data_IF_141556345585
#
_entry.id   IF_141556345585
#
_cell.length_a   1.000
_cell.length_b   1.000
_cell.length_c   1.000
_cell.angle_alpha   90.00
_cell.angle_beta   90.00
_cell.angle_gamma   90.00
#
_symmetry.space_group_name_H-M   'P 1'
#
loop_
_entity.id
_entity.type
_entity.pdbx_description
1 polymer ?
#
# COMPACT_ATOMS: atom_id res chain seq x y z
N UNK A 1 2.71 3.12 -1.09
CA UNK A 1 2.15 4.79 -1.44
C UNK A 1 3.08 5.44 0.37
N UNK A 2 3.18 4.39 1.33
CA UNK A 2 3.65 4.59 2.12
C UNK A 2 5.05 5.37 2.25
N UNK A 3 5.48 6.73 2.83
CA UNK A 3 6.15 7.51 3.01
C UNK A 3 7.25 7.62 1.28
N UNK A 4 6.07 7.93 0.76
CA UNK A 4 6.72 9.06 -0.72
C UNK A 4 5.69 10.34 -0.55
N UNK A 5 6.06 11.27 -1.29
CA UNK A 5 5.44 12.66 -1.51
C UNK A 5 4.14 12.43 -2.31
N UNK A 6 3.45 13.44 -1.99
CA UNK A 6 1.97 13.43 -2.99
C UNK A 6 2.47 14.50 -3.75
N UNK A 7 1.23 15.03 -4.51
CA UNK A 7 0.98 15.76 -5.39
C UNK A 7 1.22 17.91 -4.61
N UNK A 8 0.46 17.26 -3.57
CA UNK A 8 0.06 18.43 -2.38
C UNK A 8 1.51 18.67 -1.25
N UNK A 9 1.50 17.71 -1.27
CA UNK A 9 2.63 17.50 0.24
C UNK A 9 4.47 17.10 -0.28
N UNK A 10 5.15 17.32 0.65
CA UNK A 10 6.62 16.82 0.50
C UNK A 10 6.05 15.33 1.55
N UNK A 11 7.43 14.20 1.14
CA UNK A 11 7.19 13.59 2.44
C UNK A 11 7.83 13.89 3.77
N UNK A 12 8.66 14.94 4.15
CA UNK A 12 8.77 15.93 4.92
C UNK A 12 7.37 16.42 6.05
N UNK A 13 6.66 17.19 5.14
CA UNK A 13 6.02 17.65 5.13
C UNK A 13 4.55 16.61 5.87
N UNK A 14 4.38 15.82 5.49
CA UNK A 14 3.54 14.21 5.56
C UNK A 14 3.89 14.12 6.97
N UNK A 15 5.09 13.56 7.18
CA UNK A 15 6.06 13.13 8.10
C UNK A 15 5.67 13.51 9.75
N UNK A 16 6.21 14.76 9.34
CA UNK A 16 6.35 16.33 10.38
C UNK A 16 4.43 16.55 10.88
N UNK A 17 3.42 16.71 9.99
CA UNK A 17 2.02 16.94 9.90
C UNK A 17 1.81 15.58 11.22
N UNK A 18 2.12 14.88 10.65
CA UNK A 18 1.50 13.48 11.49
C UNK A 18 2.42 13.26 12.96
N UNK A 19 3.51 13.87 12.87
CA UNK A 19 4.15 13.78 14.09
C UNK A 19 4.00 14.97 15.11
N UNK A 20 3.69 16.46 14.57
CA UNK A 20 3.34 17.54 15.44
C UNK A 20 1.67 17.05 15.93
N UNK A 21 0.92 16.41 15.16
CA UNK A 21 -0.31 16.22 15.69
C UNK A 21 -0.49 15.19 16.81
N UNK A 22 0.29 14.20 16.97
CA UNK A 22 0.60 13.26 17.76
C UNK A 22 0.03 12.32 17.42
N UNK A 23 -0.55 11.96 15.82
CA UNK A 23 -1.04 11.37 15.42
C UNK A 23 -0.27 9.62 14.78
N UNK A 24 -0.51 8.21 14.80
CA UNK A 24 0.18 7.34 14.19
C UNK A 24 -0.40 7.51 12.38
N UNK A 25 0.18 7.21 11.61
CA UNK A 25 0.55 6.64 10.18
C UNK A 25 0.82 5.28 9.87
N UNK A 26 -0.18 4.19 9.71
CA UNK A 26 0.51 2.89 9.68
C UNK A 26 0.07 2.13 7.99
N UNK A 27 0.65 1.60 7.39
CA UNK A 27 0.29 1.03 6.45
C UNK A 27 0.30 -0.67 6.66
N UNK A 28 -0.42 -1.54 6.16
CA UNK A 28 -0.27 -2.47 5.92
C UNK A 28 -0.88 -3.30 4.57
N UNK A 29 0.47 -4.49 4.45
CA UNK A 29 -0.53 -4.93 2.39
C UNK A 29 -0.39 -6.47 2.83
N UNK A 30 -1.38 -7.35 2.30
CA UNK A 30 -1.04 -8.19 2.39
C UNK A 30 -1.19 -9.20 0.80
N UNK A 31 -1.89 -9.79 0.42
CA UNK A 31 -1.53 -10.18 -0.95
C UNK A 31 -2.84 -10.00 -1.40
N UNK A 32 -3.81 -9.84 -0.88
CA UNK A 32 -5.58 -9.52 -1.56
C UNK A 32 -6.01 -8.30 -1.07
N UNK A 33 -5.32 -7.43 0.34
CA UNK A 33 -6.11 -6.27 0.60
C UNK A 33 -4.54 -5.75 1.63
N UNK A 34 -4.77 -4.36 1.03
CA UNK A 34 -3.95 -2.82 1.83
C UNK A 34 -4.61 -1.98 2.28
N UNK A 35 -3.84 -2.05 3.28
CA UNK A 35 -5.05 -1.00 4.90
C UNK A 35 -4.00 0.18 5.01
N UNK A 36 -4.47 1.21 5.01
CA UNK A 36 -3.90 2.40 4.89
C UNK A 36 -4.48 2.83 6.48
N UNK A 37 -3.99 3.06 7.28
CA UNK A 37 -4.40 3.47 8.92
C UNK A 37 -3.92 4.77 9.61
N UNK A 38 -4.57 5.62 10.01
CA UNK A 38 -4.68 6.66 10.76
C UNK A 38 -5.21 6.84 11.86
N UNK A 39 -4.59 6.72 13.29
CA UNK A 39 -4.59 7.03 14.47
C UNK A 39 -4.06 8.43 15.18
N UNK A 40 -5.51 8.59 15.62
CA UNK A 40 -5.00 10.42 16.14
C UNK A 40 -5.97 10.52 17.09
N UNK A 41 -5.77 12.29 18.07
CA UNK A 41 -7.20 12.36 18.85
C UNK A 41 -8.41 13.13 17.93
N UNK A 42 -9.19 12.59 18.69
CA UNK A 42 -10.47 12.92 17.58
C UNK A 42 -10.64 14.95 17.72
N UNK A 43 -9.81 15.82 17.89
CA UNK A 43 -9.83 17.03 17.38
C UNK A 43 -8.60 16.82 16.46
N UNK A 44 -7.59 16.17 15.90
CA UNK A 44 -6.92 16.34 15.32
C UNK A 44 -7.10 15.86 13.48
N UNK A 45 -8.01 14.73 13.83
CA UNK A 45 -8.20 14.05 12.86
C UNK A 45 -8.87 15.25 11.61
N UNK A 46 -10.15 15.65 11.34
CA UNK A 46 -10.33 16.73 11.00
C UNK A 46 -9.02 17.28 9.87
N UNK A 47 -7.88 18.08 10.81
CA UNK A 47 -6.84 18.62 9.75
C UNK A 47 -6.21 17.42 9.52
N UNK A 48 -6.00 16.55 9.52
CA UNK A 48 -4.79 15.52 9.25
C UNK A 48 -5.82 14.71 7.93
N UNK A 49 -6.78 14.56 8.14
CA UNK A 49 -7.84 13.85 7.34
C UNK A 49 -7.24 14.30 5.45
N UNK A 50 -7.30 15.34 4.99
CA UNK A 50 -7.40 15.57 4.13
C UNK A 50 -5.64 15.09 3.71
N UNK A 51 -4.62 15.23 4.13
CA UNK A 51 -3.33 14.70 4.02
C UNK A 51 -3.15 12.98 4.00
N UNK A 52 -4.22 12.89 4.72
CA UNK A 52 -3.87 11.37 4.43
C UNK A 52 -4.91 10.99 3.33
N UNK A 53 -6.09 11.11 3.54
CA UNK A 53 -6.79 11.13 1.57
C UNK A 53 -5.94 11.47 0.73
N UNK A 54 -5.11 12.32 0.41
CA UNK A 54 -4.31 12.53 -0.57
C UNK A 54 -3.08 11.78 -0.69
N UNK A 55 -2.70 11.03 0.80
CA UNK A 55 -1.27 9.93 0.44
C UNK A 55 -1.61 9.05 -0.20
N UNK A 56 -3.15 8.52 -0.11
CA UNK A 56 -3.81 7.30 -0.38
C UNK A 56 -4.18 7.67 -1.89
N UNK A 57 -4.48 8.28 -2.54
CA UNK A 57 -5.39 8.76 -3.77
C UNK A 57 -4.67 9.62 -4.70
N UNK A 58 -3.24 10.18 -4.79
CA UNK A 58 -3.11 11.16 -5.15
C UNK A 58 -1.40 10.53 -5.02
N UNK A 59 -0.81 9.61 -5.11
CA UNK A 59 0.61 9.29 -4.87
C UNK A 59 1.43 10.00 -6.14
N UNK A 60 2.50 11.11 -6.03
CA UNK A 60 3.29 11.39 -6.90
C UNK A 60 4.62 10.68 -7.70
N UNK A 61 4.58 9.20 -6.93
CA UNK A 61 5.92 8.65 -7.35
C UNK A 61 6.76 9.60 -8.09
N UNK A 62 7.43 10.80 -7.77
CA UNK A 62 8.47 11.17 -8.14
C UNK A 62 9.56 10.72 -8.30
N UNK A 63 10.33 10.60 -9.98
CA UNK A 63 11.53 9.72 -10.03
C UNK A 63 12.81 9.52 -9.13
N UNK A 64 13.12 10.33 -8.80
CA UNK A 64 14.40 10.89 -7.61
C UNK A 64 13.59 10.06 -6.13
N UNK A 65 12.90 10.06 -5.45
CA UNK A 65 11.93 9.62 -4.66
C UNK A 65 12.28 7.91 -4.90
N UNK A 66 11.97 7.45 -6.16
CA UNK A 66 11.31 6.46 -6.66
C UNK A 66 12.52 5.61 -6.00
N UNK A 67 13.50 6.29 -7.17
CA UNK A 67 15.47 6.00 -7.46
C UNK A 67 16.09 5.37 -6.25
N UNK A 68 15.88 6.65 -5.16
CA UNK A 68 16.76 6.72 -4.18
C UNK A 68 16.25 5.92 -2.68
N UNK A 69 14.81 6.01 -2.75
CA UNK A 69 14.47 5.24 -1.30
C UNK A 69 13.59 3.88 -1.66
N UNK A 70 13.54 3.46 -2.67
CA UNK A 70 12.66 2.11 -2.76
C UNK A 70 13.55 1.29 -3.25
N UNK A 71 14.72 1.32 -3.99
CA UNK A 71 15.93 0.32 -3.42
C UNK A 71 16.47 -0.29 -2.19
N UNK A 72 16.80 0.56 -1.29
CA UNK A 72 17.39 0.52 -0.27
C UNK A 72 16.01 0.21 1.13
N UNK A 73 14.29 0.31 0.70
CA UNK A 73 13.42 -0.38 1.56
C UNK A 73 13.16 -1.64 1.26
N UNK A 74 13.17 -2.01 -0.13
CA UNK A 74 13.08 -3.77 -0.40
C UNK A 74 14.17 -4.35 -0.02
N UNK A 75 15.19 -3.98 -0.36
CA UNK A 75 16.11 -4.59 0.13
C UNK A 75 16.70 -4.92 1.86
N UNK A 76 15.91 -3.77 2.90
CA UNK A 76 15.70 -4.24 4.09
C UNK A 76 15.29 -5.19 4.48
N UNK A 77 13.76 -4.78 3.57
CA UNK A 77 12.85 -5.30 3.88
C UNK A 77 13.10 -7.35 3.52
N UNK A 78 14.31 -7.56 2.26
CA UNK A 78 14.19 -9.20 1.82
C UNK A 78 15.82 -9.12 3.01
N UNK A 79 16.09 -8.28 3.23
CA UNK A 79 16.79 -9.16 4.81
C UNK A 79 16.30 -9.33 6.06
N UNK A 80 15.39 -8.55 6.32
CA UNK A 80 14.46 -8.44 7.63
C UNK A 80 13.34 -9.79 7.86
N UNK A 81 13.33 -10.52 6.07
CA UNK A 81 12.64 -12.12 6.13
C UNK A 81 12.44 -12.93 7.10
N UNK A 82 11.89 -13.44 8.19
CA UNK A 82 12.47 -14.33 8.80
C UNK A 82 11.72 -15.73 8.45
N UNK A 83 12.62 -16.64 8.69
CA UNK A 83 12.51 -18.21 8.24
C UNK A 83 11.11 -18.62 8.04
N UNK A 84 10.30 -18.08 8.82
CA UNK A 84 9.10 -18.68 9.20
C UNK A 84 8.09 -18.00 7.51
N UNK A 85 8.24 -16.71 7.58
CA UNK A 85 7.78 -15.78 6.11
C UNK A 85 8.30 -16.88 5.02
N UNK A 86 9.65 -16.70 5.07
CA UNK A 86 10.07 -17.37 3.48
C UNK A 86 9.29 -18.84 3.63
N UNK A 87 9.18 -19.98 4.42
CA UNK A 87 8.29 -20.97 4.22
C UNK A 87 6.84 -20.48 4.04
N UNK A 88 6.40 -19.87 4.66
CA UNK A 88 4.78 -19.54 4.13
C UNK A 88 4.71 -18.75 2.47
N UNK A 89 5.86 -18.58 2.29
CA UNK A 89 6.12 -17.88 0.58
C UNK A 89 5.99 -18.72 -0.22
N UNK A 90 7.32 -19.42 0.10
CA UNK A 90 7.56 -21.44 -0.41
C UNK A 90 6.28 -21.74 -0.92
N UNK A 91 5.59 -21.84 0.14
CA UNK A 91 4.04 -22.66 0.54
C UNK A 91 2.83 -21.89 -0.31
N UNK A 92 2.56 -20.83 -0.57
CA UNK A 92 1.82 -20.22 -1.57
C UNK A 92 2.20 -20.84 -2.71
N UNK A 93 3.84 -20.57 -3.02
CA UNK A 93 4.19 -20.69 -4.32
C UNK A 93 4.08 -21.89 -4.76
N UNK A 94 4.33 -22.84 -4.35
CA UNK A 94 4.17 -24.47 -4.50
C UNK A 94 2.71 -24.73 -4.47
N UNK A 95 1.50 -24.02 -4.08
CA UNK A 95 0.55 -24.57 -3.82
C UNK A 95 -0.50 -23.75 -5.12
N UNK A 96 -0.25 -22.68 -5.22
CA UNK A 96 -0.85 -22.08 -6.40
C UNK A 96 0.25 -21.73 -7.39
N UNK A 97 -0.25 -21.37 -9.09
CA UNK A 97 0.62 -21.26 -10.06
C UNK A 97 0.22 -19.60 -10.49
N UNK A 98 -0.46 -19.21 -10.16
CA UNK A 98 -1.00 -17.48 -10.27
C UNK A 98 -1.87 -17.10 -8.76
N UNK A 99 -2.22 -15.71 -9.31
CA UNK A 99 -2.66 -15.03 -8.32
C UNK A 99 -2.25 -15.23 -6.41
N UNK A 100 -2.86 -15.81 -5.66
CA UNK A 100 -2.30 -15.96 -4.38
C UNK A 100 -0.76 -16.90 -4.51
N UNK A 101 -0.95 -17.42 -5.20
CA UNK A 101 0.76 -17.91 -5.32
C UNK A 101 1.67 -16.70 -5.49
N UNK A 102 1.41 -15.74 -6.44
CA UNK A 102 2.57 -14.55 -6.31
C UNK A 102 2.96 -14.15 -4.48
N UNK A 103 4.10 -14.03 -4.79
CA UNK A 103 5.00 -13.45 -3.92
C UNK A 103 4.45 -11.99 -3.05
N UNK A 104 4.39 -11.42 -1.94
CA UNK A 104 4.12 -10.26 -1.27
C UNK A 104 5.74 -9.64 -1.64
N UNK A 105 6.85 -10.31 -1.99
CA UNK A 105 8.21 -9.30 -1.89
C UNK A 105 8.42 -9.16 -3.29
N UNK A 106 9.17 -8.24 -3.72
CA UNK A 106 9.92 -8.38 -4.89
C UNK A 106 10.97 -9.47 -5.03
N UNK A 107 11.38 -9.80 -5.87
CA UNK A 107 12.85 -10.62 -6.47
C UNK A 107 13.40 -10.04 -6.12
N UNK A 108 14.65 -10.63 -5.84
CA UNK A 108 15.95 -9.87 -5.96
C UNK A 108 16.72 -9.03 -7.12
N UNK A 109 16.24 -10.00 -7.72
CA UNK A 109 16.64 -9.19 -9.42
C UNK A 109 16.15 -8.14 -9.69
N UNK A 110 14.84 -7.65 -9.16
CA UNK A 110 13.98 -6.78 -9.45
C UNK A 110 14.55 -5.52 -8.51
N UNK A 111 15.17 -5.79 -7.32
CA UNK A 111 15.30 -4.55 -6.53
C UNK A 111 15.85 -3.30 -7.33
N UNK A 112 16.13 -2.25 -7.59
CA UNK A 112 16.55 -1.07 -8.23
C UNK A 112 16.18 -0.95 -9.83
N UNK A 113 15.12 -1.69 -10.06
CA UNK A 113 14.30 -2.07 -11.66
C UNK A 113 12.90 -1.19 -11.77
N UNK A 114 12.75 -1.06 -10.04
CA UNK A 114 11.30 -0.68 -10.25
C UNK A 114 11.33 1.06 -10.63
N UNK A 115 10.22 1.55 -11.28
CA UNK A 115 10.36 2.76 -11.52
C UNK A 115 8.91 3.17 -11.64
N UNK A 116 9.26 5.15 -11.61
CA UNK A 116 8.08 5.60 -11.13
C UNK A 116 6.65 5.07 -12.13
N UNK A 117 6.74 4.73 -13.25
CA UNK A 117 5.70 4.20 -14.45
C UNK A 117 5.43 3.05 -14.10
N UNK A 118 6.25 2.18 -13.95
CA UNK A 118 5.50 1.26 -13.48
C UNK A 118 4.90 1.19 -11.74
N UNK A 119 4.99 2.12 -11.04
CA UNK A 119 4.29 2.29 -9.95
C UNK A 119 2.98 2.70 -10.00
N UNK A 120 2.96 3.97 -11.27
CA UNK A 120 1.32 4.63 -11.76
C UNK A 120 0.85 3.82 -12.20
N UNK A 121 1.18 2.97 -12.98
CA UNK A 121 0.45 1.91 -14.00
C UNK A 121 -0.18 0.98 -12.87
N UNK A 122 0.49 0.44 -12.34
CA UNK A 122 -0.22 -0.69 -10.91
C UNK A 122 -1.27 0.12 -10.02
N UNK A 123 -0.79 1.44 -9.38
CA UNK A 123 -1.81 2.39 -9.04
C UNK A 123 -3.14 2.41 -9.66
N UNK A 124 -2.80 3.32 -10.95
CA UNK A 124 -3.95 3.03 -11.91
C UNK A 124 -5.06 1.98 -11.97
N UNK A 125 -4.22 0.67 -12.36
CA UNK A 125 -5.19 -0.21 -12.12
C UNK A 125 -5.62 -1.02 -11.03
N UNK A 126 -5.16 -0.40 -9.85
CA UNK A 126 -5.65 -1.49 -8.50
C UNK A 126 -6.19 -0.43 -7.62
N UNK A 127 -6.02 0.39 -7.90
CA UNK A 127 -6.62 1.79 -6.82
C UNK A 127 -8.00 2.56 -7.67
N UNK A 128 -9.25 1.90 -6.69
CA UNK A 128 -10.48 1.90 -7.54
C UNK A 128 -11.41 2.26 -6.43
N UNK A 129 -12.57 3.36 -6.77
CA UNK A 129 -13.23 3.32 -5.93
C UNK A 129 -14.27 2.45 -5.69
N UNK A 130 -14.57 1.37 -6.72
CA UNK A 130 -15.63 0.39 -6.34
C UNK A 130 -14.99 -0.82 -5.50
N UNK A 131 -13.62 -0.60 -5.39
CA UNK A 131 -12.48 -1.41 -4.39
C UNK A 131 -12.01 -1.28 -3.23
N UNK A 132 -12.70 0.25 -2.83
CA UNK A 132 -12.32 1.10 -1.56
C UNK A 132 -13.22 1.16 -0.66
N UNK A 133 -12.75 0.85 0.28
CA UNK A 133 -13.64 0.87 1.80
C UNK A 133 -12.86 2.01 2.56
N UNK A 134 -13.93 2.98 3.07
CA UNK A 134 -13.59 4.22 4.02
C UNK A 134 -14.16 3.36 5.67
N UNK A 135 -13.16 3.02 6.39
CA UNK A 135 -14.03 2.48 8.26
C UNK A 135 -13.01 3.87 9.07
N UNK A 136 -14.30 4.43 9.81
CA UNK A 136 -14.05 5.24 10.73
C UNK A 136 -14.20 4.91 12.24
N UNK A 137 -13.50 4.78 12.80
CA UNK A 137 -13.80 4.48 14.42
C UNK A 137 -13.52 5.59 15.44
N UNK A 138 -14.59 5.71 16.20
CA UNK A 138 -14.47 6.79 17.22
C UNK A 138 -14.82 8.37 16.35
N UNK A 139 -15.40 8.47 15.40
CA UNK A 139 -15.91 9.77 14.75
C UNK A 139 -17.46 9.42 14.15
N UNK A 140 -17.83 10.55 14.23
CA UNK A 140 -18.97 11.49 13.69
C UNK A 140 -19.53 10.55 12.34
N UNK A 141 -20.89 10.25 11.87
CA UNK A 141 -21.06 9.45 10.85
C UNK A 141 -20.79 10.79 9.79
N UNK A 142 -21.45 11.87 10.15
CA UNK A 142 -21.10 13.13 9.35
C UNK A 142 -20.28 13.50 9.03
N UNK A 143 -18.77 13.70 9.77
CA UNK A 143 -17.84 14.15 9.74
C UNK A 143 -16.85 12.50 8.76
N UNK A 144 -17.62 11.57 8.95
CA UNK A 144 -16.53 10.29 8.23
C UNK A 144 -17.43 10.61 6.65
N UNK A 145 -18.59 10.81 6.20
CA UNK A 145 -19.25 11.23 4.79
C UNK A 145 -18.27 12.47 4.07
N UNK A 146 -17.74 13.40 4.95
CA UNK A 146 -17.23 14.87 4.59
C UNK A 146 -15.79 14.40 4.06
N UNK A 147 -14.68 13.53 4.80
CA UNK A 147 -14.07 13.22 4.44
C UNK A 147 -13.78 11.66 3.22
N UNK A 148 -15.11 11.08 2.83
CA UNK A 148 -15.37 9.96 2.14
C UNK A 148 -15.65 11.42 0.44
N UNK A 149 -16.15 12.00 0.63
CA UNK A 149 -16.64 13.71 -0.34
C UNK A 149 -14.33 13.72 -1.12
N UNK A 150 -13.87 13.61 -0.73
CA UNK A 150 -12.70 14.15 -0.58
C UNK A 150 -11.84 12.90 -1.23
N UNK A 151 -12.03 11.45 -1.30
CA UNK A 151 -11.95 10.67 -1.95
C UNK A 151 -11.89 10.82 -3.45
N UNK A 152 -10.47 10.84 -4.71
CA UNK A 152 -10.94 10.81 -5.76
C UNK A 152 -10.35 10.07 -6.06
N UNK A 153 -10.60 8.83 -6.35
CA UNK A 153 -10.08 7.30 -7.33
C UNK A 153 -10.89 6.94 -8.42
N UNK A 154 -10.54 6.57 -9.49
CA UNK A 154 -10.86 6.14 -10.85
C UNK A 154 -12.05 5.35 -10.10
N UNK A 155 -13.12 5.32 -11.25
CA UNK A 155 -13.99 3.80 -11.39
C UNK A 155 -13.40 2.91 -11.75
N UNK A 156 -13.36 1.74 -11.03
CA UNK A 156 -12.44 0.51 -11.96
C UNK A 156 -13.57 0.37 -12.87
N UNK A 157 -13.22 -0.29 -14.44
CA UNK A 157 -13.66 -1.20 -15.14
C UNK A 157 -13.80 -2.77 -14.64
N UNK A 158 -14.89 -3.64 -14.80
CA UNK A 158 -15.08 -4.35 -13.79
C UNK A 158 -14.41 -5.11 -14.81
N UNK A 159 -12.97 -5.52 -13.88
CA UNK A 159 -12.08 -7.01 -14.15
C UNK A 159 -12.86 -7.98 -13.29
N UNK A 160 -12.83 -9.22 -14.12
CA UNK A 160 -13.50 -10.75 -13.73
C UNK A 160 -12.02 -10.80 -12.40
N UNK A 161 -11.61 -10.95 -11.36
CA UNK A 161 -10.57 -11.38 -10.71
C UNK A 161 -11.04 -13.16 -10.69
N UNK A 162 -9.78 -13.56 -11.85
CA UNK A 162 -9.65 -14.85 -11.42
C UNK A 162 -9.21 -15.81 -10.29
N UNK A 163 -10.51 -16.92 -10.19
CA UNK A 163 -10.25 -17.39 -9.12
C UNK A 163 -8.43 -18.20 -9.08
N UNK A 164 -7.71 -18.26 -7.49
CA UNK A 164 -6.66 -19.08 -7.84
C UNK A 164 -6.84 -20.53 -7.02
N UNK A 165 -7.02 -21.27 -8.56
CA UNK A 165 -6.69 -22.96 -8.13
C UNK A 165 -5.76 -23.55 -7.38
N UNK A 166 -5.98 -24.43 -6.92
CA UNK A 166 -4.81 -25.15 -5.93
C UNK A 166 -4.49 -26.57 -7.01
N UNK A 167 -3.32 -26.38 -6.89
CA UNK A 167 -2.36 -27.44 -7.60
C UNK A 167 -1.72 -28.41 -7.02
N UNK A 168 -1.10 -28.05 -5.63
CA UNK A 168 -0.12 -28.50 -4.60
C UNK A 168 0.90 -29.05 -5.12
N UNK A 169 1.66 -29.22 -4.44
CA UNK A 169 3.31 -29.05 -5.05
C UNK A 169 4.66 -29.09 -3.50
N UNK A 170 5.94 -29.41 -4.32
CA UNK A 170 6.68 -29.33 -2.91
C UNK A 170 7.67 -27.77 -3.81
N UNK A 171 8.64 -26.94 -3.02
CA UNK A 171 8.97 -25.84 -3.46
C UNK A 171 10.39 -26.11 -2.50
N UNK A 172 11.58 -26.00 -2.72
CA UNK A 172 12.65 -25.76 -2.12
C UNK A 172 13.66 -24.99 -1.86
N UNK A 173 13.86 -24.37 -0.84
CA UNK A 173 15.09 -23.32 -0.98
C UNK A 173 16.46 -23.94 -0.36
N UNK A 174 17.64 -24.13 -1.35
CA UNK A 174 18.69 -23.56 -0.74
C UNK A 174 19.23 -22.74 0.61
#
# INVERSE_FOLDING_TARGET
GGGLSTHSHSYFGITRGIQQSGANFDISQGREIMSYSLTSSRKTIPSLSDMFIESVTNPAFKNWEVSDVCPGRIKNDLSNLSPAYMAQELLYKAAFRTGIGNSIYSPSFMVGSHNSAMLKGFFDKTFALDRATLIGCGISHESLLQIAECINLPSASTTKTTASTFYGGECRSE
#
